data_IF_420042519154
#
_entry.id   IF_420042519154
#
_cell.length_a   1.000
_cell.length_b   1.000
_cell.length_c   1.000
_cell.angle_alpha   90.00
_cell.angle_beta   90.00
_cell.angle_gamma   90.00
#
_symmetry.space_group_name_H-M   'P 1'
#
loop_
_entity.id
_entity.type
_entity.pdbx_description
1 polymer ?
#
# COMPACT_ATOMS: atom_id res chain seq x y z
N UNK A 1 -5.37 2.11 -21.22
CA UNK A 1 -4.23 2.48 -19.76
C UNK A 1 -3.43 1.92 -18.81
N UNK A 2 -1.97 2.44 -19.07
CA UNK A 2 -1.25 2.13 -17.80
C UNK A 2 -1.84 2.18 -16.77
N UNK A 3 -1.55 1.07 -15.51
CA UNK A 3 -1.88 1.57 -13.90
C UNK A 3 -1.29 2.56 -13.56
N UNK A 4 -1.58 3.22 -12.61
CA UNK A 4 -0.44 4.20 -12.11
C UNK A 4 -0.33 3.39 -10.83
N UNK A 5 1.51 3.43 -10.61
CA UNK A 5 1.72 2.67 -9.36
C UNK A 5 2.03 4.02 -8.14
N UNK A 6 1.39 3.20 -6.93
CA UNK A 6 1.21 3.71 -5.64
C UNK A 6 1.94 3.67 -4.90
N UNK A 7 2.38 3.90 -4.03
CA UNK A 7 2.93 3.95 -2.56
C UNK A 7 2.18 5.14 -1.35
N UNK A 8 1.71 3.73 -0.45
CA UNK A 8 1.27 4.60 1.01
C UNK A 8 1.99 4.42 1.96
N UNK A 9 2.57 5.65 2.86
CA UNK A 9 3.62 5.80 3.55
C UNK A 9 2.40 5.94 4.78
N UNK A 10 2.85 5.32 5.83
CA UNK A 10 1.87 5.30 7.18
C UNK A 10 0.88 4.37 6.93
N UNK A 11 0.61 3.32 5.75
CA UNK A 11 -0.48 2.01 5.63
C UNK A 11 -0.68 1.50 6.50
N UNK A 12 -0.60 1.72 8.01
CA UNK A 12 -1.00 0.45 9.12
C UNK A 12 -1.93 1.58 9.93
N UNK A 13 -1.70 3.02 9.74
CA UNK A 13 -2.44 4.01 10.08
C UNK A 13 -3.77 3.76 9.87
N UNK A 14 -5.13 4.27 10.41
CA UNK A 14 -6.58 3.77 10.50
C UNK A 14 -6.95 4.52 9.05
N UNK A 15 -6.15 5.75 8.55
CA UNK A 15 -6.36 6.71 7.25
C UNK A 15 -5.67 5.57 5.84
N UNK A 16 -4.49 5.10 6.20
CA UNK A 16 -4.15 4.40 5.29
C UNK A 16 -4.19 2.84 5.38
N UNK A 17 -4.71 2.15 5.90
CA UNK A 17 -5.73 0.92 5.92
C UNK A 17 -6.68 1.49 5.37
N UNK A 18 -7.82 2.36 5.31
CA UNK A 18 -9.17 2.79 4.61
C UNK A 18 -8.73 3.18 3.24
N UNK A 19 -7.64 3.95 2.97
CA UNK A 19 -6.68 4.24 1.39
C UNK A 19 -6.60 3.28 0.77
N UNK A 20 -5.93 2.01 1.54
CA UNK A 20 -5.61 1.18 0.94
C UNK A 20 -7.11 0.11 0.55
N UNK A 21 -7.66 0.40 1.24
CA UNK A 21 -9.32 -0.54 1.13
C UNK A 21 -9.93 0.66 -0.39
N UNK A 22 -9.82 1.09 -0.48
CA UNK A 22 -9.98 2.11 -1.54
C UNK A 22 -9.71 1.96 -2.78
N UNK A 23 -8.24 1.63 -3.25
CA UNK A 23 -6.87 1.81 -3.95
C UNK A 23 -7.33 0.68 -4.68
N UNK A 24 -7.22 -0.53 -3.51
CA UNK A 24 -7.08 -2.07 -3.77
C UNK A 24 -8.20 -2.58 -4.53
N UNK A 25 -9.41 -1.93 -5.13
CA UNK A 25 -10.31 -1.66 -5.98
C UNK A 25 -10.77 -1.06 -6.84
N UNK A 26 -10.00 -0.21 -7.12
CA UNK A 26 -9.64 0.88 -8.42
C UNK A 26 -9.21 0.01 -9.09
N UNK A 27 -9.90 0.45 -10.57
CA UNK A 27 -9.25 -0.53 -11.95
C UNK A 27 -7.87 0.00 -12.61
N UNK A 28 -7.95 1.42 -12.36
CA UNK A 28 -6.50 2.07 -12.67
C UNK A 28 -5.32 2.51 -11.79
N UNK A 29 -5.52 1.87 -10.56
CA UNK A 29 -4.19 2.06 -9.92
C UNK A 29 -3.85 0.63 -9.19
N UNK A 30 -1.94 0.55 -9.28
CA UNK A 30 -1.37 -0.81 -8.71
C UNK A 30 -0.23 0.01 -7.79
N UNK A 31 -1.31 -0.46 -6.61
CA UNK A 31 -0.40 -0.75 -5.01
C UNK A 31 0.96 -1.19 -5.22
N UNK A 32 1.94 0.05 -5.33
CA UNK A 32 2.95 -0.95 -5.45
C UNK A 32 4.07 -1.03 -4.55
N UNK A 33 4.00 -0.12 -2.99
CA UNK A 33 4.44 -0.50 -1.56
C UNK A 33 3.17 0.25 -0.77
N UNK A 34 3.64 -0.42 0.48
CA UNK A 34 2.99 -0.26 1.72
C UNK A 34 4.19 0.22 2.61
N UNK A 35 4.34 0.92 3.06
CA UNK A 35 4.79 1.89 3.62
C UNK A 35 4.63 1.83 5.65
N UNK A 36 5.04 1.13 6.08
CA UNK A 36 5.15 1.16 8.22
C UNK A 36 6.90 1.35 8.59
N UNK A 37 6.25 1.42 9.46
CA UNK A 37 7.75 1.80 10.58
C UNK A 37 7.99 0.41 11.72
N UNK A 38 6.93 0.35 12.63
CA UNK A 38 6.76 -0.62 13.30
C UNK A 38 6.22 -2.10 12.76
N UNK A 39 5.57 -2.18 11.77
CA UNK A 39 5.02 -3.09 11.21
C UNK A 39 5.52 -3.98 10.01
N UNK A 40 6.64 -3.85 9.79
CA UNK A 40 7.61 -4.66 8.72
C UNK A 40 7.69 -5.84 8.73
N UNK A 41 7.29 -6.13 7.40
CA UNK A 41 6.72 -7.89 7.14
C UNK A 41 5.70 -8.26 7.48
N UNK A 42 4.28 -7.50 8.18
CA UNK A 42 3.39 -8.00 8.36
C UNK A 42 2.60 -7.99 6.65
N UNK A 43 1.63 -8.40 6.60
CA UNK A 43 0.49 -8.03 5.52
C UNK A 43 -0.30 -6.84 5.94
N UNK A 44 -1.08 -6.32 5.10
CA UNK A 44 -1.85 -5.16 5.74
C UNK A 44 -2.90 -5.68 5.94
N UNK A 45 -3.40 -6.86 5.47
CA UNK A 45 -4.39 -8.18 6.32
C UNK A 45 -4.86 -8.53 7.73
N UNK A 46 -3.41 -8.08 8.52
CA UNK A 46 -3.88 -7.97 10.01
C UNK A 46 -3.94 -7.32 10.70
N UNK A 47 -4.14 -6.34 9.93
CA UNK A 47 -4.68 -4.22 10.03
C UNK A 47 -5.74 -4.36 9.95
N UNK A 48 -7.00 -4.59 8.85
CA UNK A 48 -8.16 -5.71 8.17
C UNK A 48 -8.17 -6.57 7.48
N UNK A 49 -9.14 -7.45 7.78
CA UNK A 49 -9.07 -8.68 7.10
C UNK A 49 -9.52 -8.71 6.07
N UNK A 50 -10.38 -7.45 5.71
CA UNK A 50 -11.35 -7.20 4.21
C UNK A 50 -10.33 -7.58 3.02
N UNK A 51 -8.75 -7.14 3.52
CA UNK A 51 -8.32 -7.09 2.24
C UNK A 51 -7.44 -8.41 2.26
N UNK A 52 -7.97 -9.34 2.90
CA UNK A 52 -6.83 -10.70 2.59
C UNK A 52 -7.47 -11.35 1.52
N UNK A 53 -8.36 -10.96 1.20
CA UNK A 53 -8.72 -11.37 -0.56
C UNK A 53 -7.74 -10.27 -2.26
N UNK A 54 -7.26 -9.45 -1.53
CA UNK A 54 -6.52 -8.88 -1.95
C UNK A 54 -4.75 -9.49 -1.83
N UNK A 55 -4.35 -9.27 -3.43
CA UNK A 55 -2.66 -9.57 -3.64
C UNK A 55 -2.14 -8.59 -3.45
N UNK A 56 -1.65 -8.09 -2.31
CA UNK A 56 -1.02 -6.65 -1.97
C UNK A 56 0.62 -6.94 -1.31
N UNK A 57 1.20 -6.11 -1.37
CA UNK A 57 2.75 -5.99 -0.73
C UNK A 57 2.72 -6.19 0.46
N UNK A 58 3.65 -6.94 1.18
CA UNK A 58 3.89 -6.59 2.37
C UNK A 58 4.14 -5.34 2.65
N UNK A 59 4.31 -5.22 3.83
CA UNK A 59 4.25 -3.48 4.21
C UNK A 59 6.41 -3.96 4.42
N UNK A 60 7.13 -2.48 4.26
CA UNK A 60 7.70 -2.63 4.36
C UNK A 60 8.79 -1.16 5.24
N UNK A 61 9.58 -0.85 5.25
CA UNK A 61 10.37 0.51 5.74
C UNK A 61 10.25 1.46 4.47
N UNK A 62 10.04 2.64 4.82
CA UNK A 62 10.47 3.55 3.62
C UNK A 62 11.59 3.90 3.38
N UNK A 63 11.70 3.68 1.75
CA UNK A 63 13.41 3.69 1.57
C UNK A 63 12.75 5.32 0.17
N UNK A 64 14.10 6.56 0.08
CA UNK A 64 13.83 6.79 -0.97
C UNK A 64 14.00 6.82 -2.12
N UNK A 65 14.82 5.56 -2.21
CA UNK A 65 15.07 4.35 -3.78
C UNK A 65 13.52 3.84 -3.93
N UNK A 66 12.30 3.78 -3.07
CA UNK A 66 10.87 3.62 -3.67
C UNK A 66 10.37 4.18 -4.44
N UNK A 67 10.84 5.53 -4.62
CA UNK A 67 10.42 6.96 -5.44
C UNK A 67 10.69 7.08 -6.82
N UNK A 68 11.60 6.02 -7.49
CA UNK A 68 12.18 5.58 -8.51
C UNK A 68 11.18 5.21 -9.78
N UNK A 69 10.19 4.68 -8.87
CA UNK A 69 9.49 3.42 -9.67
C UNK A 69 7.59 3.68 -9.34
N UNK A 70 7.57 4.72 -8.89
CA UNK A 70 5.99 5.04 -8.69
C UNK A 70 5.90 6.46 -8.70
N UNK A 71 4.50 6.82 -9.33
CA UNK A 71 4.39 7.54 -9.74
C UNK A 71 3.46 8.88 -9.05
N UNK A 72 2.94 8.29 -7.85
CA UNK A 72 2.19 8.77 -6.79
C UNK A 72 2.29 8.16 -5.31
N UNK A 73 2.40 9.21 -4.11
CA UNK A 73 2.85 8.88 -3.14
C UNK A 73 1.89 9.70 -2.19
N UNK A 74 0.71 8.77 -1.53
CA UNK A 74 0.37 9.35 0.15
C UNK A 74 1.07 8.91 0.85
#
# INVERSE_FOLDING_TARGET
MSKINVLIAGSTGYIGVQLTKILANHKNVKIKYLCGSSSIGKEISYFDKSLSKKKLPKIIKFNKKLLTNVDIVF
#
